data_IF_212105468419
#
_entry.id   IF_212105468419
#
_cell.length_a   1.000
_cell.length_b   1.000
_cell.length_c   1.000
_cell.angle_alpha   90.00
_cell.angle_beta   90.00
_cell.angle_gamma   90.00
#
_symmetry.space_group_name_H-M   'P 1'
#
loop_
_entity.id
_entity.type
_entity.pdbx_description
1 polymer ?
#
# COMPACT_ATOMS: atom_id res chain seq x y z
N UNK A 1 13.58 -0.52 19.02
CA UNK A 1 14.34 -0.05 17.61
C UNK A 1 13.02 0.25 16.54
N UNK A 2 12.86 1.07 16.54
CA UNK A 2 12.01 1.49 15.34
C UNK A 2 12.55 1.00 14.10
N UNK A 3 10.91 0.40 13.06
CA UNK A 3 11.12 -0.01 11.73
C UNK A 3 11.41 0.39 10.31
N UNK A 4 12.43 2.31 10.60
CA UNK A 4 12.81 2.77 10.39
C UNK A 4 14.58 2.83 10.66
N UNK A 5 15.15 2.08 11.51
CA UNK A 5 16.43 1.99 12.02
C UNK A 5 16.44 0.43 11.17
N UNK A 6 15.28 -0.71 11.65
CA UNK A 6 15.86 -1.72 10.76
C UNK A 6 16.37 -1.86 9.38
N UNK A 7 15.14 -0.97 8.50
CA UNK A 7 15.15 -0.63 7.04
C UNK A 7 16.52 -0.28 6.90
N UNK A 8 17.04 1.08 7.59
CA UNK A 8 18.13 1.15 6.97
C UNK A 8 19.52 0.55 7.19
N UNK A 9 19.35 -0.20 8.30
CA UNK A 9 20.60 -1.12 8.39
C UNK A 9 20.20 -2.55 7.21
N UNK A 10 19.21 -2.78 6.77
CA UNK A 10 19.05 -3.79 5.48
C UNK A 10 19.15 -3.16 4.53
N UNK A 11 19.06 -2.01 4.19
CA UNK A 11 18.97 -1.37 3.27
C UNK A 11 20.55 -0.92 2.34
N UNK A 12 21.24 -0.79 3.25
CA UNK A 12 22.63 -0.54 2.93
C UNK A 12 22.79 1.05 2.47
N UNK A 13 22.03 1.50 2.80
CA UNK A 13 22.14 3.21 2.21
C UNK A 13 21.24 3.85 1.13
N UNK A 14 20.35 1.99 0.28
CA UNK A 14 19.63 2.56 -0.58
C UNK A 14 18.19 3.01 0.07
N UNK A 15 17.53 3.49 -0.96
CA UNK A 15 16.16 3.37 -1.06
C UNK A 15 14.98 2.29 -0.43
N UNK A 16 14.08 2.05 -0.02
CA UNK A 16 12.86 1.12 -0.35
C UNK A 16 12.25 1.26 -2.04
N UNK A 17 12.65 2.65 -3.12
CA UNK A 17 12.09 2.67 -4.23
C UNK A 17 13.22 1.86 -4.83
N UNK A 18 14.44 2.09 -4.87
CA UNK A 18 15.33 1.71 -5.38
C UNK A 18 15.64 0.52 -5.16
N UNK A 19 15.50 -0.50 -4.23
CA UNK A 19 14.97 -1.80 -4.33
C UNK A 19 13.94 -2.91 -4.85
N UNK A 20 12.81 -1.45 -4.85
CA UNK A 20 11.86 -2.35 -5.49
C UNK A 20 11.95 -1.99 -7.27
N UNK A 21 12.27 -1.08 -7.50
CA UNK A 21 12.68 -0.77 -8.83
C UNK A 21 13.68 -1.84 -9.43
N UNK A 22 14.35 -2.25 -8.72
CA UNK A 22 15.63 -3.45 -9.51
C UNK A 22 15.14 -4.48 -9.21
N UNK A 23 14.45 -5.41 -8.03
CA UNK A 23 13.50 -6.41 -8.02
C UNK A 23 12.64 -6.08 -8.85
N UNK A 24 11.68 -5.74 -9.29
CA UNK A 24 10.60 -6.00 -10.64
C UNK A 24 11.00 -5.25 -12.06
N UNK A 25 12.66 -5.26 -11.97
CA UNK A 25 13.55 -4.99 -13.15
C UNK A 25 12.82 -5.76 -14.26
N UNK A 26 12.08 -6.02 -15.64
CA UNK A 26 12.12 -6.92 -16.83
C UNK A 26 10.42 -7.21 -16.78
N UNK A 27 9.84 -7.12 -15.59
CA UNK A 27 8.17 -6.99 -15.61
C UNK A 27 7.41 -6.80 -16.33
N UNK A 28 7.05 -6.61 -17.49
CA UNK A 28 6.22 -5.67 -18.39
C UNK A 28 4.76 -5.64 -17.63
N UNK A 29 4.27 -6.17 -16.58
CA UNK A 29 2.96 -6.57 -16.23
C UNK A 29 2.89 -5.96 -14.72
N UNK A 30 3.87 -4.98 -14.40
CA UNK A 30 3.73 -4.32 -13.41
C UNK A 30 4.00 -2.83 -13.64
N UNK A 31 2.95 -2.19 -12.91
CA UNK A 31 2.42 -0.45 -13.28
C UNK A 31 2.73 0.13 -11.79
N UNK A 32 3.94 0.97 -11.88
CA UNK A 32 4.10 1.54 -10.45
C UNK A 32 3.17 3.18 -10.70
N UNK A 33 2.65 3.59 -10.01
CA UNK A 33 2.21 4.88 -9.66
C UNK A 33 2.60 5.78 -8.68
N UNK A 34 3.91 6.82 -9.15
CA UNK A 34 4.38 7.59 -8.43
C UNK A 34 3.82 8.78 -7.86
N UNK A 35 2.96 8.43 -6.14
CA UNK A 35 2.63 9.85 -6.08
C UNK A 35 1.91 9.66 -5.00
N UNK A 36 1.73 10.89 -4.23
CA UNK A 36 0.70 10.71 -2.72
C UNK A 36 -0.77 9.79 -3.39
N UNK A 37 -0.92 8.81 -2.42
CA UNK A 37 -2.38 7.80 -2.76
C UNK A 37 -3.62 8.68 -2.62
N UNK A 38 -3.47 9.45 -1.98
CA UNK A 38 -5.01 10.75 -1.32
C UNK A 38 -4.82 11.37 -3.30
N UNK A 39 -4.42 11.52 -4.03
CA UNK A 39 -4.20 12.21 -5.37
C UNK A 39 -4.40 11.01 -6.56
N UNK A 40 -4.56 9.40 -6.17
CA UNK A 40 -4.28 8.39 -7.16
C UNK A 40 -5.95 7.77 -7.65
N UNK A 41 -6.32 8.20 -9.03
CA UNK A 41 -7.77 7.91 -9.40
C UNK A 41 -7.41 6.90 -10.12
N UNK A 42 -8.30 5.68 -10.25
CA UNK A 42 -8.30 4.88 -10.98
C UNK A 42 -9.45 5.05 -12.30
N UNK A 43 -9.16 4.31 -13.23
CA UNK A 43 -10.77 4.65 -13.89
C UNK A 43 -11.86 4.19 -13.98
N UNK A 44 -12.81 4.52 -14.12
CA UNK A 44 -14.03 3.68 -13.69
C UNK A 44 -14.43 2.73 -13.96
N UNK A 45 -13.52 1.74 -14.96
CA UNK A 45 -13.84 0.66 -15.91
C UNK A 45 -12.74 -0.17 -15.11
N UNK A 46 -11.80 0.10 -14.88
CA UNK A 46 -10.46 -0.75 -13.88
C UNK A 46 -11.17 -1.16 -13.10
N UNK A 47 -11.04 -2.32 -12.69
CA UNK A 47 -11.36 -3.52 -11.79
C UNK A 47 -10.73 -4.27 -11.27
N UNK A 48 -10.28 -4.70 -10.10
CA UNK A 48 -9.79 -5.04 -9.06
C UNK A 48 -10.35 -6.46 -8.69
N UNK A 49 -9.52 -7.56 -8.24
CA UNK A 49 -9.99 -9.23 -7.85
C UNK A 49 -9.37 -8.98 -6.48
N UNK A 50 -8.24 -8.39 -6.21
CA UNK A 50 -7.76 -7.93 -5.04
C UNK A 50 -7.16 -7.30 -4.66
N UNK A 51 -6.86 -6.38 -3.72
CA UNK A 51 -6.49 -5.04 -3.19
C UNK A 51 -5.92 -5.31 -1.70
N UNK A 52 -4.55 -4.38 -1.50
CA UNK A 52 -3.79 -4.74 -0.33
C UNK A 52 -3.33 -3.18 -0.13
N UNK A 53 -3.33 -3.06 1.59
CA UNK A 53 -3.91 -1.73 1.83
C UNK A 53 -2.28 -1.93 2.84
N UNK A 54 -1.17 -1.24 2.68
CA UNK A 54 -0.25 -0.96 3.24
C UNK A 54 0.71 0.39 3.15
N UNK A 55 -0.51 1.06 4.16
CA UNK A 55 0.18 3.07 3.69
C UNK A 55 0.80 3.17 5.22
N UNK A 56 0.75 4.11 5.01
CA UNK A 56 1.85 5.07 6.05
C UNK A 56 1.24 4.91 7.83
N UNK A 57 0.58 3.98 7.73
CA UNK A 57 0.08 3.68 9.37
C UNK A 57 -0.93 4.99 9.70
N UNK A 58 -1.46 6.06 8.84
CA UNK A 58 -1.95 7.26 9.21
C UNK A 58 -3.44 7.04 9.14
N UNK A 59 -4.20 6.94 10.18
CA UNK A 59 -5.76 6.94 9.54
C UNK A 59 -6.19 7.42 8.11
N UNK A 60 -6.01 8.47 8.36
CA UNK A 60 -6.50 9.14 7.08
C UNK A 60 -5.94 8.60 5.88
N UNK A 61 -5.00 8.12 6.09
CA UNK A 61 -4.36 7.54 4.39
C UNK A 61 -4.74 6.27 4.38
N UNK A 62 -5.28 5.32 5.50
CA UNK A 62 -5.91 3.53 5.45
C UNK A 62 -6.87 4.24 4.73
N UNK A 63 -7.96 4.94 5.41
CA UNK A 63 -9.22 5.33 4.94
C UNK A 63 -8.95 5.58 3.28
N UNK A 64 -8.60 6.49 3.20
CA UNK A 64 -8.44 6.89 1.83
C UNK A 64 -8.43 5.62 0.46
N UNK A 65 -7.60 4.57 0.89
CA UNK A 65 -6.69 3.55 -0.16
C UNK A 65 -7.84 3.01 0.19
N UNK A 66 -8.08 2.28 1.17
CA UNK A 66 -9.72 1.48 1.16
C UNK A 66 -10.47 2.25 0.42
N UNK A 67 -11.22 3.24 0.51
CA UNK A 67 -11.93 3.84 -0.36
C UNK A 67 -11.57 3.93 -1.98
N UNK A 68 -10.12 4.16 -2.56
CA UNK A 68 -9.97 4.23 -3.81
C UNK A 68 -9.73 2.61 -4.36
N UNK A 69 -9.71 1.28 -3.40
CA UNK A 69 -9.95 0.38 -3.97
C UNK A 69 -10.96 -0.45 -3.52
N UNK A 70 -11.77 -0.43 -3.31
CA UNK A 70 -13.03 -0.85 -2.50
C UNK A 70 -14.43 -0.34 -3.81
N UNK A 71 -14.22 0.87 -4.16
CA UNK A 71 -15.09 1.32 -5.11
C UNK A 71 -14.59 0.80 -6.56
N UNK A 72 -13.07 0.01 -6.73
CA UNK A 72 -13.19 -0.74 -7.51
C UNK A 72 -12.97 -2.24 -7.47
N UNK A 73 -13.59 -2.99 -6.04
CA UNK A 73 -13.37 -3.76 -5.83
C UNK A 73 -14.54 -5.22 -6.81
N UNK A 74 -14.37 -5.76 -7.49
CA UNK A 74 -15.13 -6.74 -7.82
C UNK A 74 -16.04 -7.76 -6.82
N UNK A 75 -17.45 -7.58 -7.13
CA UNK A 75 -17.97 -8.73 -6.54
C UNK A 75 -17.31 -10.07 -5.92
N UNK A 76 -16.74 -10.18 -4.88
CA UNK A 76 -16.74 -11.73 -4.19
C UNK A 76 -14.84 -11.33 -4.30
N UNK A 77 -14.73 -10.28 -4.69
CA UNK A 77 -12.98 -9.52 -4.18
C UNK A 77 -12.85 -9.77 -3.02
N UNK A 78 -11.34 -9.63 -2.92
CA UNK A 78 -10.80 -9.72 -1.45
C UNK A 78 -9.86 -8.27 -0.88
N UNK A 79 -10.20 -7.92 -0.02
CA UNK A 79 -9.10 -6.45 0.20
C UNK A 79 -8.47 -7.14 1.55
N UNK A 80 -7.10 -6.77 1.78
CA UNK A 80 -6.52 -7.28 3.12
C UNK A 80 -5.56 -5.78 3.40
N UNK A 81 -5.27 -5.59 4.90
CA UNK A 81 -5.06 -4.63 5.51
C UNK A 81 -3.86 -4.73 6.32
N UNK A 82 -2.80 -4.35 5.87
CA UNK A 82 -1.69 -4.93 6.93
C UNK A 82 -1.77 -4.14 8.05
N UNK A 83 -1.61 -4.48 9.17
CA UNK A 83 -1.34 -4.67 10.82
C UNK A 83 -2.89 -4.14 11.37
N UNK A 84 -4.00 -4.60 10.73
CA UNK A 84 -5.31 -4.93 11.22
C UNK A 84 -5.42 -5.55 12.59
N UNK A 85 -5.47 -5.33 13.84
CA UNK A 85 -5.51 -5.67 14.79
C UNK A 85 -4.04 -5.65 15.73
N UNK A 86 -3.22 -5.10 15.15
CA UNK A 86 -1.95 -4.76 15.65
C UNK A 86 -1.59 -3.60 16.45
N UNK A 87 -1.17 -4.35 17.64
CA UNK A 87 -0.55 -3.03 19.17
C UNK A 87 0.20 -1.73 18.70
N UNK A 88 1.12 -2.47 17.77
CA UNK A 88 2.30 -1.11 17.33
C UNK A 88 1.32 0.16 16.68
N UNK A 89 0.41 -0.11 15.61
CA UNK A 89 -0.58 0.73 15.05
C UNK A 89 -2.07 0.95 15.31
N UNK A 90 -2.18 1.62 16.37
CA UNK A 90 -3.61 1.35 16.88
C UNK A 90 -4.11 1.80 15.85
N UNK A 91 -4.33 3.18 15.01
CA UNK A 91 -5.05 3.90 14.08
C UNK A 91 -4.80 3.34 13.02
N UNK A 92 -4.67 2.13 12.72
CA UNK A 92 -5.19 1.60 11.86
C UNK A 92 -6.62 0.41 11.29
N UNK A 93 -6.63 -0.26 13.02
CA UNK A 93 -7.80 -0.84 13.23
C UNK A 93 -9.18 -0.29 12.81
N UNK A 94 -9.29 1.25 13.72
CA UNK A 94 -10.16 2.03 13.67
C UNK A 94 -10.63 2.55 12.42
N UNK A 95 -9.95 2.70 11.66
CA UNK A 95 -9.71 3.02 10.55
C UNK A 95 -10.76 2.78 9.36
N UNK A 96 -11.84 1.34 9.80
CA UNK A 96 -12.26 0.28 8.81
C UNK A 96 -13.22 -0.35 9.65
#
# INVERSE_FOLDING_TARGET
>A
MRAGDIYAAFLGGRSMLDVYQETTRGFDNIVTIKGDSKKVRFPEEQKFVFGFVDGCHQAEYVINDFNVIWQHLVSRGVLGLHDYKFDDWPEVTPAI
#
